data_IF_968024261357
#
_entry.id   IF_968024261357
#
_cell.length_a   1.000
_cell.length_b   1.000
_cell.length_c   1.000
_cell.angle_alpha   90.00
_cell.angle_beta   90.00
_cell.angle_gamma   90.00
#
_symmetry.space_group_name_H-M   'P 1'
#
loop_
_entity.id
_entity.type
_entity.pdbx_description
1 polymer ?
#
# COMPACT_ATOMS: atom_id res chain seq x y z
N UNK A 1 -7.59 -1.49 13.19
CA UNK A 1 -5.70 -1.12 13.59
C UNK A 1 -5.87 0.07 12.18
N UNK A 2 -4.89 1.34 12.32
CA UNK A 2 -4.57 1.61 11.09
C UNK A 2 -3.24 1.81 10.47
N UNK A 3 -2.79 1.59 9.08
CA UNK A 3 -1.51 1.34 8.82
C UNK A 3 -0.91 3.01 8.17
N UNK A 4 -0.05 2.99 8.64
CA UNK A 4 0.65 3.76 7.77
C UNK A 4 1.22 3.93 6.38
N UNK A 5 1.01 3.47 5.42
CA UNK A 5 1.51 3.82 3.90
C UNK A 5 2.77 4.52 3.38
N UNK A 6 3.94 4.41 2.46
CA UNK A 6 4.77 4.85 2.04
C UNK A 6 3.96 6.23 1.48
N UNK A 7 4.68 7.14 1.35
CA UNK A 7 6.39 7.00 1.91
C UNK A 7 6.43 7.29 3.49
N UNK A 8 5.53 7.51 4.37
CA UNK A 8 5.41 8.14 5.55
C UNK A 8 5.36 6.57 6.54
N UNK A 9 5.25 5.75 6.26
CA UNK A 9 5.63 4.64 6.82
C UNK A 9 6.97 4.39 6.73
N UNK A 10 7.99 4.81 6.04
CA UNK A 10 9.22 4.98 6.46
C UNK A 10 10.15 5.44 7.39
N UNK A 11 9.14 6.64 8.00
CA UNK A 11 9.92 7.20 9.14
C UNK A 11 8.93 7.57 10.14
N UNK A 12 7.62 7.25 10.16
CA UNK A 12 6.48 7.78 11.02
C UNK A 12 6.15 5.66 11.67
N UNK A 13 6.67 6.00 13.45
CA UNK A 13 6.55 4.61 13.61
C UNK A 13 5.36 5.15 15.26
N UNK A 14 4.23 4.90 15.20
CA UNK A 14 3.37 5.79 16.12
C UNK A 14 2.36 4.78 16.50
N UNK A 15 2.05 4.40 18.10
CA UNK A 15 1.64 3.61 18.89
C UNK A 15 -0.09 3.62 17.99
N UNK A 16 -0.40 2.23 18.47
CA UNK A 16 -1.83 2.12 17.80
C UNK A 16 -1.78 2.25 16.15
N UNK A 17 -0.54 2.05 15.88
CA UNK A 17 -0.54 1.65 14.21
C UNK A 17 0.19 0.85 13.59
N UNK A 18 0.57 0.16 12.34
CA UNK A 18 1.57 -0.19 11.60
C UNK A 18 2.28 0.41 10.43
N UNK A 19 3.31 0.59 10.22
CA UNK A 19 3.83 1.20 9.36
C UNK A 19 4.00 -0.37 8.44
N UNK A 20 3.93 0.39 7.06
CA UNK A 20 4.37 -0.17 5.70
C UNK A 20 5.09 0.64 5.17
N UNK A 21 6.37 0.02 5.24
CA UNK A 21 7.95 0.62 4.76
C UNK A 21 7.93 0.51 2.78
N UNK A 22 8.46 1.16 2.20
CA UNK A 22 8.87 0.83 1.01
C UNK A 22 8.25 1.87 0.16
N UNK A 23 7.84 1.37 -1.22
CA UNK A 23 8.15 -0.10 -1.64
C UNK A 23 9.37 0.04 -2.33
N UNK A 24 10.27 -1.05 -1.95
CA UNK A 24 11.23 -1.81 -2.04
C UNK A 24 11.64 -2.54 -3.22
N UNK A 25 12.73 -2.10 -3.97
CA UNK A 25 13.18 -2.77 -5.03
C UNK A 25 13.86 -4.21 -5.06
N UNK A 26 14.41 -5.06 -5.96
CA UNK A 26 15.34 -6.02 -5.70
C UNK A 26 16.69 -5.46 -5.72
N UNK A 27 17.31 -4.32 -6.09
CA UNK A 27 18.47 -3.32 -6.92
C UNK A 27 17.70 -1.78 -5.75
N UNK A 28 18.97 -1.17 -5.96
CA UNK A 28 18.59 0.45 -5.10
C UNK A 28 18.14 1.32 -6.49
N UNK A 29 17.28 2.20 -6.28
CA UNK A 29 17.10 3.24 -7.26
C UNK A 29 17.28 4.87 -6.47
N UNK A 30 18.59 5.13 -6.71
CA UNK A 30 18.65 6.40 -6.17
C UNK A 30 18.21 7.19 -6.99
N UNK A 31 18.14 8.36 -5.99
CA UNK A 31 17.53 9.98 -6.82
C UNK A 31 16.35 10.19 -5.71
N UNK A 32 15.89 9.66 -4.86
CA UNK A 32 14.57 10.00 -4.26
C UNK A 32 14.40 11.49 -3.63
N UNK A 33 15.28 12.14 -3.48
CA UNK A 33 15.20 13.71 -2.56
C UNK A 33 14.90 14.30 -4.08
N UNK A 34 15.81 14.41 -4.90
CA UNK A 34 15.97 15.40 -6.20
C UNK A 34 14.42 14.93 -7.07
N UNK A 35 14.13 13.56 -6.96
CA UNK A 35 12.96 13.20 -7.58
C UNK A 35 11.55 13.93 -7.13
N UNK A 36 11.59 13.60 -5.56
CA UNK A 36 10.61 14.65 -4.46
C UNK A 36 10.69 16.06 -4.60
N UNK A 37 11.47 16.60 -4.78
CA UNK A 37 11.73 17.95 -5.02
C UNK A 37 11.12 18.26 -6.60
N UNK A 38 11.52 17.46 -7.50
CA UNK A 38 10.83 17.93 -8.88
C UNK A 38 9.95 17.30 -9.35
N UNK A 39 8.88 16.53 -8.43
CA UNK A 39 7.78 15.81 -8.81
C UNK A 39 6.18 16.30 -7.65
N UNK A 40 6.65 16.26 -6.47
CA UNK A 40 5.29 15.95 -5.60
C UNK A 40 4.79 17.68 -5.82
N UNK A 41 3.48 17.34 -6.18
CA UNK A 41 3.26 19.02 -6.05
C UNK A 41 1.17 18.46 -5.84
N UNK A 42 0.83 19.70 -5.24
CA UNK A 42 -0.62 19.77 -4.86
C UNK A 42 -1.38 20.05 -5.94
N UNK A 43 -2.19 19.29 -6.30
CA UNK A 43 -3.29 19.84 -7.43
C UNK A 43 -4.75 20.09 -6.58
N UNK A 44 -5.08 21.35 -6.74
CA UNK A 44 -6.18 22.42 -6.70
C UNK A 44 -7.27 21.33 -7.41
N UNK A 45 -6.82 21.04 -9.05
CA UNK A 45 -8.31 20.89 -9.76
C UNK A 45 -8.73 19.23 -9.26
N UNK A 46 -7.89 18.39 -8.34
CA UNK A 46 -7.83 16.95 -7.96
C UNK A 46 -7.97 16.88 -6.32
N UNK A 47 -7.74 18.02 -5.79
CA UNK A 47 -7.77 18.12 -4.39
C UNK A 47 -7.00 17.18 -3.87
N UNK A 48 -5.98 16.72 -4.57
CA UNK A 48 -4.63 15.52 -3.89
C UNK A 48 -3.35 16.01 -4.47
N UNK A 49 -2.47 15.25 -4.04
CA UNK A 49 -0.91 15.22 -4.31
C UNK A 49 -0.52 14.23 -5.41
N UNK A 50 0.05 14.84 -6.11
CA UNK A 50 0.69 14.27 -7.46
C UNK A 50 1.91 14.52 -7.75
N UNK A 51 2.95 12.93 -7.71
CA UNK A 51 3.75 12.88 -7.59
C UNK A 51 4.17 11.14 -8.90
N UNK A 52 5.69 11.74 -9.33
CA UNK A 52 6.17 10.71 -10.05
C UNK A 52 7.53 10.26 -9.30
N UNK A 53 7.74 9.92 -8.15
CA UNK A 53 8.78 9.09 -7.54
C UNK A 53 9.11 8.46 -8.12
N UNK A 54 8.73 7.23 -8.60
CA UNK A 54 9.72 6.08 -9.55
C UNK A 54 10.19 5.33 -8.68
N UNK A 55 9.39 4.65 -7.82
CA UNK A 55 10.35 3.84 -7.25
C UNK A 55 11.64 3.90 -6.50
N UNK A 56 12.25 5.37 -6.26
CA UNK A 56 13.10 5.30 -5.87
C UNK A 56 13.06 5.12 -4.67
N UNK A 57 14.52 4.15 -3.82
CA UNK A 57 14.71 3.46 -2.99
C UNK A 57 15.78 2.75 -2.46
N UNK A 58 16.32 2.42 -1.36
CA UNK A 58 18.10 2.24 -0.99
C UNK A 58 17.82 0.46 -1.54
N UNK A 59 16.63 -0.28 -2.22
CA UNK A 59 16.98 -1.71 -2.29
C UNK A 59 16.77 -2.70 -1.30
N UNK A 60 16.33 -3.75 -1.57
CA UNK A 60 15.78 -4.85 -0.32
C UNK A 60 16.85 -5.23 0.30
N UNK A 61 17.86 -5.55 0.42
CA UNK A 61 19.19 -5.62 1.60
C UNK A 61 19.32 -4.19 2.77
N UNK A 62 18.66 -2.97 2.21
CA UNK A 62 18.46 -1.92 3.20
C UNK A 62 17.41 -2.19 4.11
N UNK A 63 16.09 -3.04 3.11
CA UNK A 63 14.84 -3.57 4.00
C UNK A 63 14.72 -4.41 4.96
N UNK A 64 15.97 -5.19 4.55
CA UNK A 64 16.15 -6.29 5.15
C UNK A 64 16.87 -6.11 7.06
N UNK A 65 18.36 -5.51 6.44
CA UNK A 65 18.95 -5.05 8.10
C UNK A 65 18.18 -4.13 8.68
N UNK A 66 16.94 -3.48 8.45
CA UNK A 66 16.43 -2.50 8.99
C UNK A 66 14.76 -2.97 9.12
N UNK A 67 14.59 -4.37 9.22
CA UNK A 67 13.61 -4.94 9.55
C UNK A 67 13.32 -5.02 11.54
N UNK A 68 11.91 -4.85 11.74
CA UNK A 68 11.66 -4.61 13.51
C UNK A 68 10.32 -5.57 13.46
N UNK A 69 10.06 -6.68 12.68
CA UNK A 69 9.17 -6.98 13.29
C UNK A 69 7.91 -6.61 13.50
N UNK A 70 7.78 -5.38 13.55
CA UNK A 70 6.55 -4.22 13.72
C UNK A 70 5.93 -3.98 12.77
N UNK A 71 7.21 -3.55 11.44
CA UNK A 71 7.02 -3.14 10.43
C UNK A 71 5.92 -4.18 9.14
N UNK A 72 5.85 -3.75 8.00
CA UNK A 72 5.15 -4.58 7.02
C UNK A 72 6.13 -3.77 5.49
N UNK A 73 7.10 -4.78 4.94
CA UNK A 73 7.75 -4.47 4.34
C UNK A 73 7.18 -4.44 2.77
N UNK A 74 7.19 -3.86 2.10
CA UNK A 74 6.55 -3.34 0.90
C UNK A 74 7.42 -3.38 -0.29
N UNK A 75 7.43 -4.61 -1.26
CA UNK A 75 8.02 -4.54 -2.50
C UNK A 75 7.18 -4.82 -3.60
N UNK A 76 8.59 -3.88 -4.61
CA UNK A 76 7.90 -3.72 -6.20
C UNK A 76 9.01 -4.57 -7.11
N UNK A 77 8.14 -5.94 -7.71
CA UNK A 77 9.05 -6.22 -8.13
C UNK A 77 8.92 -5.36 -9.90
N UNK A 78 9.97 -5.72 -10.15
CA UNK A 78 10.05 -4.87 -11.71
C UNK A 78 10.00 -5.65 -13.23
N UNK A 79 11.16 -7.07 -12.71
CA UNK A 79 10.58 -8.07 -13.41
C UNK A 79 10.81 -9.40 -13.03
N UNK A 80 10.38 -10.07 -13.63
CA UNK A 80 10.13 -11.71 -13.61
C UNK A 80 10.89 -12.26 -13.14
N UNK A 81 12.43 -12.00 -13.10
CA UNK A 81 13.43 -12.81 -12.85
C UNK A 81 13.98 -12.39 -11.53
N UNK A 82 13.85 -11.13 -10.94
CA UNK A 82 13.48 -10.88 -9.20
C UNK A 82 12.92 -11.60 -8.54
N UNK A 83 12.08 -12.38 -8.60
CA UNK A 83 10.94 -13.39 -7.94
C UNK A 83 11.74 -14.24 -7.10
N UNK A 84 12.71 -14.90 -8.15
CA UNK A 84 14.01 -16.49 -7.18
C UNK A 84 14.96 -15.79 -6.47
N UNK A 85 15.54 -14.02 -7.17
CA UNK A 85 16.58 -13.64 -6.12
C UNK A 85 15.64 -13.07 -4.75
N UNK A 86 14.49 -12.41 -4.91
CA UNK A 86 13.93 -11.97 -3.54
C UNK A 86 12.79 -13.13 -2.98
N UNK A 87 13.05 -14.14 -3.23
CA UNK A 87 12.44 -15.18 -2.17
C UNK A 87 13.22 -15.64 -1.56
N UNK A 88 14.43 -15.46 -1.85
CA UNK A 88 15.99 -16.01 -1.56
C UNK A 88 16.30 -15.20 -0.36
N UNK A 89 16.29 -14.17 -0.76
CA UNK A 89 16.84 -12.75 0.14
C UNK A 89 16.15 -12.47 1.11
N UNK A 90 14.59 -12.59 0.95
CA UNK A 90 13.64 -11.96 2.31
C UNK A 90 13.70 -13.05 3.27
N UNK A 91 13.74 -13.03 4.02
CA UNK A 91 13.47 -13.81 4.86
C UNK A 91 11.84 -14.56 5.56
N UNK A 92 11.73 -15.88 5.26
CA UNK A 92 10.15 -16.21 5.43
C UNK A 92 9.29 -15.71 6.39
N UNK A 93 9.72 -15.04 7.70
CA UNK A 93 9.15 -14.71 8.71
C UNK A 93 8.52 -13.33 8.42
N UNK A 94 9.18 -12.60 7.15
CA UNK A 94 9.22 -10.91 7.26
C UNK A 94 7.56 -10.54 6.69
N UNK A 95 6.79 -9.81 7.39
CA UNK A 95 5.90 -9.11 7.08
C UNK A 95 6.35 -8.28 5.85
N UNK A 96 5.18 -8.87 4.38
CA UNK A 96 5.39 -8.28 2.86
C UNK A 96 3.57 -7.60 2.55
N UNK A 97 3.63 -6.54 2.25
CA UNK A 97 3.18 -6.04 1.10
C UNK A 97 3.47 -5.82 -0.59
N UNK A 98 2.95 -6.75 -1.29
CA UNK A 98 3.71 -6.95 -2.55
C UNK A 98 2.72 -5.77 -3.44
N UNK A 99 3.27 -5.31 -4.00
CA UNK A 99 2.78 -3.90 -4.80
C UNK A 99 2.59 -4.33 -6.24
N UNK A 100 1.86 -4.69 -6.29
CA UNK A 100 2.01 -4.91 -8.26
C UNK A 100 0.67 -3.44 -8.69
N UNK A 101 0.55 -2.86 -8.15
CA UNK A 101 -0.48 -1.69 -8.81
C UNK A 101 0.95 -0.23 -9.98
N UNK A 102 2.27 -0.92 -9.65
CA UNK A 102 3.37 0.07 -10.19
C UNK A 102 2.58 -0.06 -11.99
N UNK A 103 2.73 1.03 -12.50
CA UNK A 103 1.87 0.94 -14.16
C UNK A 103 2.83 0.88 -14.46
N UNK A 104 4.05 0.96 -14.78
CA UNK A 104 5.40 0.66 -15.60
C UNK A 104 5.73 -0.95 -15.84
N UNK A 105 4.85 -1.62 -15.34
CA UNK A 105 5.44 -3.34 -15.38
C UNK A 105 4.37 -3.83 -16.68
N UNK A 106 4.99 -4.65 -17.29
CA UNK A 106 4.69 -5.45 -18.28
C UNK A 106 3.61 -6.68 -17.40
N UNK A 107 2.67 -6.35 -16.26
CA UNK A 107 2.01 -7.08 -15.53
C UNK A 107 1.95 -8.00 -15.14
N UNK A 108 1.42 -8.73 -17.09
CA UNK A 108 1.14 -9.98 -17.51
C UNK A 108 2.04 -11.63 -16.79
N UNK A 109 3.55 -10.83 -16.23
CA UNK A 109 4.60 -11.85 -16.51
C UNK A 109 5.06 -11.82 -15.35
N UNK A 110 4.89 -10.91 -14.38
CA UNK A 110 4.96 -10.89 -12.96
C UNK A 110 4.10 -11.92 -12.14
N UNK A 111 2.67 -11.68 -12.25
CA UNK A 111 1.99 -11.97 -11.98
C UNK A 111 1.59 -13.49 -11.49
N UNK A 112 2.20 -14.17 -12.49
CA UNK A 112 2.38 -15.98 -12.54
C UNK A 112 2.86 -16.61 -10.92
N UNK A 113 4.01 -15.81 -10.82
CA UNK A 113 4.51 -16.26 -9.36
C UNK A 113 4.66 -15.81 -7.89
N UNK A 114 3.64 -14.73 -8.32
CA UNK A 114 3.56 -13.78 -6.60
C UNK A 114 3.36 -14.63 -5.62
N UNK A 115 2.93 -15.55 -5.92
CA UNK A 115 1.87 -16.67 -5.07
C UNK A 115 2.76 -17.05 -4.29
N UNK A 116 4.43 -17.70 -4.67
CA UNK A 116 5.06 -17.99 -4.17
C UNK A 116 5.77 -17.59 -2.74
N UNK A 117 5.46 -15.73 -2.16
CA UNK A 117 5.51 -15.24 -1.05
C UNK A 117 4.39 -15.93 -0.46
N UNK A 118 3.43 -16.23 -0.70
CA UNK A 118 2.57 -16.66 0.69
C UNK A 118 3.52 -18.03 1.24
N UNK A 119 3.17 -17.63 2.58
CA UNK A 119 3.63 -18.68 3.77
C UNK A 119 3.12 -18.47 4.81
N UNK A 120 2.88 -19.67 5.56
CA UNK A 120 2.51 -19.69 7.05
C UNK A 120 3.52 -19.08 8.15
N UNK A 121 4.47 -18.67 7.96
CA UNK A 121 5.77 -18.27 8.90
C UNK A 121 5.19 -16.53 8.82
N UNK A 122 4.80 -15.91 8.44
CA UNK A 122 4.64 -14.52 7.99
C UNK A 122 3.37 -14.17 8.66
N UNK A 123 2.97 -12.76 9.15
CA UNK A 123 1.28 -12.84 9.86
C UNK A 123 0.80 -11.91 8.39
N UNK A 124 1.41 -11.49 7.85
CA UNK A 124 1.39 -10.25 6.69
C UNK A 124 1.74 -10.82 5.22
N UNK A 125 0.82 -11.37 4.54
CA UNK A 125 1.16 -11.08 2.96
C UNK A 125 0.32 -10.93 2.19
N UNK A 126 0.22 -9.54 1.92
CA UNK A 126 -0.93 -8.71 1.73
C UNK A 126 -0.24 -7.90 0.21
N UNK A 127 -1.22 -7.83 -1.38
CA UNK A 127 -1.46 -7.74 -2.08
C UNK A 127 -1.42 -6.41 -2.56
N UNK A 128 -1.07 -5.05 -3.14
CA UNK A 128 -1.70 -3.93 -2.51
C UNK A 128 -2.12 -3.88 -4.48
N UNK A 129 -3.13 -3.47 -4.34
CA UNK A 129 -3.82 -3.24 -6.11
C UNK A 129 -4.04 -1.79 -6.50
N UNK A 130 -4.16 -1.36 -7.45
CA UNK A 130 -4.89 -0.27 -8.03
C UNK A 130 -5.87 0.26 -8.42
N UNK A 131 -6.69 1.99 -8.16
CA UNK A 131 -7.65 2.13 -7.31
C UNK A 131 -8.37 1.41 -8.86
N UNK A 132 -8.00 1.24 -10.08
CA UNK A 132 -8.48 0.38 -11.22
C UNK A 132 -8.14 -1.06 -11.83
N UNK A 133 -7.96 -1.35 -10.60
CA UNK A 133 -7.84 -3.14 -10.61
C UNK A 133 -9.44 -3.44 -11.01
N UNK A 134 -9.29 -4.11 -12.08
CA UNK A 134 -10.98 -5.00 -11.93
C UNK A 134 -10.90 -6.18 -11.08
N UNK A 135 -12.52 -6.19 -10.76
CA UNK A 135 -12.93 -7.44 -10.23
C UNK A 135 -12.18 -8.93 -10.69
N UNK A 136 -12.29 -9.13 -11.95
CA UNK A 136 -11.57 -10.58 -12.19
C UNK A 136 -10.43 -10.32 -11.75
N UNK A 137 -9.65 -9.75 -11.73
CA UNK A 137 -7.93 -9.40 -11.33
C UNK A 137 -7.60 -9.70 -9.83
N UNK A 138 -9.06 -9.14 -9.11
CA UNK A 138 -9.16 -9.53 -7.22
C UNK A 138 -9.25 -11.16 -7.51
N UNK A 139 -10.10 -11.40 -8.07
CA UNK A 139 -10.65 -13.03 -8.23
C UNK A 139 -9.17 -13.98 -8.31
N UNK A 140 -8.99 -13.31 -9.43
CA UNK A 140 -7.20 -13.97 -9.74
C UNK A 140 -6.66 -14.11 -8.36
N UNK A 141 -6.35 -13.09 -7.79
CA UNK A 141 -5.10 -13.00 -6.91
C UNK A 141 -5.90 -13.79 -5.53
N UNK A 142 -7.00 -13.56 -5.25
CA UNK A 142 -7.47 -14.92 -4.26
C UNK A 142 -7.39 -16.00 -4.98
N UNK A 143 -7.55 -16.80 -5.71
CA UNK A 143 -7.68 -18.12 -6.66
C UNK A 143 -5.74 -18.00 -6.33
N UNK A 144 -5.02 -17.60 -6.53
CA UNK A 144 -3.07 -17.44 -6.15
C UNK A 144 -2.80 -17.67 -4.71
N UNK A 145 -4.22 -17.85 -4.36
CA UNK A 145 -4.06 -18.06 -2.15
C UNK A 145 -3.88 -16.73 -1.73
N UNK A 146 -3.86 -15.86 -2.36
CA UNK A 146 -4.08 -14.34 -1.44
C UNK A 146 -5.07 -13.94 -0.61
N UNK A 147 -5.13 -13.80 0.58
CA UNK A 147 -6.07 -13.75 1.40
C UNK A 147 -6.41 -12.48 2.39
N UNK A 148 -5.17 -11.36 2.05
CA UNK A 148 -5.20 -9.85 2.62
C UNK A 148 -4.79 -8.78 1.45
N UNK A 149 -5.84 -8.01 1.44
CA UNK A 149 -5.66 -6.80 -0.13
C UNK A 149 -5.57 -5.65 0.36
N UNK A 150 -4.76 -4.81 -0.05
CA UNK A 150 -4.64 -3.46 0.38
C UNK A 150 -5.25 -2.71 -0.81
N UNK A 151 -6.32 -1.81 -0.63
CA UNK A 151 -6.89 -1.07 -1.91
C UNK A 151 -7.23 0.35 -1.19
N UNK A 152 -6.37 1.07 -1.68
CA UNK A 152 -5.92 0.69 -3.11
C UNK A 152 -4.23 1.73 -3.11
N UNK A 153 -3.53 1.94 -4.45
CA UNK A 153 -3.04 2.73 -4.29
C UNK A 153 -3.06 4.18 -5.15
N UNK A 154 -2.28 4.94 -5.63
CA UNK A 154 -2.75 6.40 -6.66
C UNK A 154 -3.03 6.02 -7.71
N UNK A 155 -4.23 6.75 -8.16
CA UNK A 155 -4.63 6.74 -9.30
C UNK A 155 -3.36 7.54 -10.82
N UNK A 156 -3.16 6.47 -11.69
CA UNK A 156 -2.62 7.12 -12.64
C UNK A 156 -2.70 7.94 -13.22
N UNK A 157 -1.86 9.14 -13.77
CA UNK A 157 -2.64 10.21 -14.41
C UNK A 157 -1.12 10.81 -15.25
N UNK A 158 -1.09 11.33 -16.91
CA UNK A 158 0.02 11.97 -17.55
C UNK A 158 0.93 12.19 -16.78
N UNK A 159 0.62 13.37 -15.29
CA UNK A 159 1.86 14.03 -14.60
C UNK A 159 2.23 13.22 -13.05
N UNK A 160 1.41 11.74 -13.20
CA UNK A 160 2.39 10.97 -12.47
C UNK A 160 1.19 10.10 -11.61
N UNK A 161 1.16 9.95 -10.43
CA UNK A 161 0.11 8.83 -9.36
C UNK A 161 -0.74 9.90 -8.41
N UNK A 162 -1.45 10.23 -8.41
CA UNK A 162 -2.58 10.69 -7.69
C UNK A 162 -2.69 10.40 -6.68
N UNK A 163 -3.00 10.89 -5.43
CA UNK A 163 -3.38 10.54 -4.06
C UNK A 163 -4.37 11.53 -3.36
N UNK A 164 -5.47 11.24 -2.41
CA UNK A 164 -6.61 11.99 -1.85
C UNK A 164 -7.14 11.76 -2.22
N UNK A 165 -8.66 12.27 -2.43
CA UNK A 165 -9.96 12.28 -2.13
C UNK A 165 -10.59 11.55 -3.04
N UNK A 166 -10.53 11.90 -4.68
CA UNK A 166 -10.47 10.93 -5.62
C UNK A 166 -10.44 9.35 -5.66
N UNK A 167 -9.54 8.79 -4.86
CA UNK A 167 -9.52 7.76 -5.14
C UNK A 167 -10.52 6.69 -4.27
N UNK A 168 -11.28 7.37 -3.00
CA UNK A 168 -12.83 6.78 -2.12
C UNK A 168 -13.57 6.25 -3.56
N UNK A 169 -13.97 6.69 -4.23
CA UNK A 169 -15.13 5.93 -5.10
C UNK A 169 -14.41 4.34 -5.70
N UNK A 170 -13.32 4.57 -6.16
CA UNK A 170 -12.67 3.31 -6.76
C UNK A 170 -11.94 2.13 -5.90
N UNK A 171 -11.68 2.83 -4.66
CA UNK A 171 -11.24 1.72 -3.48
C UNK A 171 -12.18 1.15 -2.99
N UNK A 172 -13.20 2.16 -2.21
CA UNK A 172 -14.31 1.12 -1.77
C UNK A 172 -15.21 -0.09 -2.70
N UNK A 173 -14.97 0.42 -4.37
CA UNK A 173 -15.65 -0.61 -4.89
C UNK A 173 -14.99 -1.83 -4.92
N UNK A 174 -13.57 -1.91 -4.88
CA UNK A 174 -12.74 -2.92 -4.69
C UNK A 174 -13.02 -3.50 -3.00
N UNK A 175 -13.02 -2.86 -1.97
CA UNK A 175 -13.20 -3.60 -0.91
C UNK A 175 -14.69 -4.03 -0.87
N UNK A 176 -15.67 -3.72 -1.54
CA UNK A 176 -16.79 -3.96 -1.34
C UNK A 176 -17.12 -5.66 -2.12
N UNK A 177 -16.54 -5.03 -3.36
CA UNK A 177 -16.06 -6.93 -3.92
C UNK A 177 -15.51 -8.02 -2.75
N UNK A 178 -14.60 -7.71 -2.86
CA UNK A 178 -14.06 -8.62 -2.23
C UNK A 178 -14.73 -9.15 -0.57
N UNK A 179 -15.06 -8.54 -0.01
CA UNK A 179 -15.99 -8.95 1.01
C UNK A 179 -17.72 -9.04 0.64
N UNK A 180 -17.94 -8.66 -0.20
CA UNK A 180 -19.13 -9.74 -0.41
C UNK A 180 -18.58 -10.55 -1.40
N UNK A 181 -18.01 -11.23 -2.44
CA UNK A 181 -17.24 -12.27 -2.92
C UNK A 181 -16.61 -13.37 -1.51
N UNK A 182 -15.66 -12.69 -1.14
CA UNK A 182 -14.78 -13.66 -0.43
C UNK A 182 -14.78 -12.98 1.45
N UNK A 183 -16.05 -13.03 1.79
CA UNK A 183 -16.10 -12.69 3.28
C UNK A 183 -14.94 -12.40 4.10
N UNK A 184 -14.36 -13.87 4.13
CA UNK A 184 -12.94 -14.06 5.06
C UNK A 184 -11.90 -13.44 4.74
N UNK A 185 -11.64 -12.74 3.71
CA UNK A 185 -10.57 -12.12 3.38
C UNK A 185 -10.32 -10.83 3.84
N UNK A 186 -9.41 -10.62 4.65
CA UNK A 186 -8.73 -9.45 5.20
C UNK A 186 -9.04 -8.02 4.08
N UNK A 187 -9.34 -7.37 4.15
CA UNK A 187 -9.13 -5.88 3.56
C UNK A 187 -8.53 -4.82 4.33
N UNK A 188 -7.70 -4.06 3.95
CA UNK A 188 -7.54 -2.71 4.18
C UNK A 188 -7.60 -1.70 3.20
N UNK A 189 -8.34 -1.22 3.45
CA UNK A 189 -9.41 0.28 3.20
C UNK A 189 -8.36 1.50 2.88
N UNK A 190 -7.95 2.18 1.74
CA UNK A 190 -6.84 3.02 1.71
C UNK A 190 -7.23 4.08 0.72
N UNK A 191 -6.55 5.10 1.14
CA UNK A 191 -6.90 6.37 -0.37
C UNK A 191 -7.62 7.54 0.09
N UNK A 192 -7.02 8.79 0.66
CA UNK A 192 -8.30 9.85 0.69
C UNK A 192 -8.81 10.12 2.08
N UNK A 193 -8.31 9.20 3.26
CA UNK A 193 -8.82 9.06 4.18
C UNK A 193 -7.94 10.59 4.96
N UNK A 194 -9.31 10.89 5.95
CA UNK A 194 -8.62 12.81 6.54
C UNK A 194 -9.05 12.17 7.70
N UNK A 195 -11.04 12.11 7.88
CA UNK A 195 -11.21 11.87 9.17
C UNK A 195 -11.86 10.68 9.31
N UNK A 196 -12.76 10.50 10.54
CA UNK A 196 -12.89 9.61 11.39
C UNK A 196 -14.38 9.38 9.82
N UNK A 197 -15.18 10.12 8.95
CA UNK A 197 -16.08 10.10 7.89
C UNK A 197 -15.57 9.44 6.82
N UNK A 198 -14.62 9.35 6.61
CA UNK A 198 -13.96 8.35 5.37
C UNK A 198 -13.33 6.60 6.12
N UNK A 199 -13.10 7.40 6.78
CA UNK A 199 -13.05 5.57 8.16
C UNK A 199 -14.50 4.83 7.96
N UNK A 200 -15.74 5.28 8.62
CA UNK A 200 -16.96 5.17 8.07
C UNK A 200 -17.34 4.70 7.05
N UNK A 201 -16.99 5.30 6.12
CA UNK A 201 -17.13 5.26 4.49
C UNK A 201 -16.77 3.97 3.93
N UNK A 202 -15.27 3.41 4.52
CA UNK A 202 -14.88 1.90 4.29
C UNK A 202 -15.36 1.42 5.35
N UNK A 203 -15.90 1.15 6.24
CA UNK A 203 -16.19 0.61 6.75
C UNK A 203 -17.74 -0.41 6.64
N UNK A 204 -18.30 0.42 6.43
CA UNK A 204 -19.85 0.43 5.64
C UNK A 204 -19.36 -0.70 4.25
N UNK A 205 -18.43 -0.29 3.77
CA UNK A 205 -18.09 -0.96 2.47
C UNK A 205 -17.30 -2.44 2.38
N UNK A 206 -17.30 -2.61 4.16
CA UNK A 206 -16.52 -4.00 4.83
C UNK A 206 -15.06 -4.02 4.72
N UNK A 207 -14.63 -2.94 4.95
CA UNK A 207 -12.72 -2.99 5.22
C UNK A 207 -12.71 -3.22 6.94
N UNK A 208 -11.81 -4.15 6.66
CA UNK A 208 -11.17 -4.80 8.16
C UNK A 208 -10.50 -3.49 8.89
N UNK A 209 -9.45 -3.32 7.61
CA UNK A 209 -8.58 -2.24 8.55
C UNK A 209 -8.66 -0.90 7.29
N UNK A 210 -7.59 0.01 8.02
CA UNK A 210 -7.58 1.48 7.49
C UNK A 210 -5.93 1.98 7.35
N UNK A 211 -5.58 2.50 5.80
CA UNK A 211 -4.67 2.98 5.43
C UNK A 211 -4.54 4.91 4.90
N UNK A 212 -3.96 5.25 5.60
CA UNK A 212 -3.51 6.79 5.33
C UNK A 212 -1.98 6.64 4.86
N UNK A 213 -1.99 7.54 4.36
CA UNK A 213 -0.46 8.33 3.92
C UNK A 213 -0.38 9.77 3.82
N UNK A 214 -1.23 10.47 2.75
CA UNK A 214 -1.27 11.97 2.62
C UNK A 214 -1.37 12.78 2.88
N UNK A 215 -2.73 12.18 4.28
CA UNK A 215 -2.91 12.69 5.64
C UNK A 215 -1.61 13.47 6.67
N UNK A 216 -0.53 12.62 6.36
CA UNK A 216 0.64 13.40 7.19
C UNK A 216 1.16 14.56 6.65
N UNK A 217 0.94 14.36 5.11
CA UNK A 217 1.09 16.08 4.73
C UNK A 217 0.76 17.15 5.46
N UNK A 218 -0.26 17.25 6.64
CA UNK A 218 -1.03 18.16 7.01
C UNK A 218 -1.10 18.08 8.78
N UNK A 219 -0.11 18.24 9.26
CA UNK A 219 0.30 18.35 10.54
C UNK A 219 -0.59 18.27 12.22
N UNK A 220 -1.59 19.45 11.19
CA UNK A 220 -2.57 19.78 12.06
C UNK A 220 -4.11 19.09 11.86
N UNK A 221 -4.33 18.54 10.82
CA UNK A 221 -5.32 17.28 10.79
C UNK A 221 -4.85 15.55 11.09
N UNK A 222 -3.78 15.57 10.92
CA UNK A 222 -3.27 14.64 11.69
C UNK A 222 -2.90 14.51 13.10
N UNK A 223 -2.90 15.35 13.50
CA UNK A 223 -2.66 15.43 15.26
C UNK A 223 -4.35 15.24 15.50
N UNK A 224 -5.29 15.66 15.12
CA UNK A 224 -6.53 15.44 15.24
C UNK A 224 -7.19 14.31 14.79
N UNK A 225 -6.69 13.69 14.07
CA UNK A 225 -7.06 12.33 13.73
C UNK A 225 -6.69 11.57 14.49
N UNK A 226 -5.17 11.71 14.70
CA UNK A 226 -4.79 10.84 15.88
C UNK A 226 -5.37 10.99 17.22
N UNK A 227 -5.53 11.91 17.78
CA UNK A 227 -6.33 12.42 18.98
C UNK A 227 -7.62 11.37 18.89
N UNK A 228 -8.70 11.61 17.58
CA UNK A 228 -10.21 11.01 17.54
C UNK A 228 -9.90 9.59 17.11
N UNK A 229 -9.08 9.24 16.52
CA UNK A 229 -9.22 8.10 15.75
C UNK A 229 -7.67 6.80 16.09
N UNK A 230 -6.97 7.52 16.44
CA UNK A 230 -5.61 6.71 16.10
C UNK A 230 -5.54 5.90 18.21
N UNK A 231 -5.44 7.22 18.93
CA UNK A 231 -4.99 7.34 20.33
C UNK A 231 -6.12 6.58 21.04
N UNK A 232 -7.44 6.52 20.94
CA UNK A 232 -8.64 5.62 21.60
C UNK A 232 -8.47 4.29 21.41
N UNK A 233 -7.97 3.87 19.77
CA UNK A 233 -8.06 2.17 19.68
C UNK A 233 -9.18 2.06 19.14
N UNK A 234 -9.81 2.35 19.23
CA UNK A 234 -11.49 2.05 18.87
C UNK A 234 -11.88 1.74 17.18
N UNK A 235 -11.33 0.63 16.77
CA UNK A 235 -11.49 0.09 15.35
C UNK A 235 -12.16 -1.07 15.05
#
# INVERSE_FOLDING_TARGET
>A
MIFISPPFGNYLSIRNTVSIKGSYTLEPRSGLIMQILNTLRYSFKYYGWINKIGLKNPGIDYAIKNYDNKSIISIAILNKDEIPKLLEKIPRNMNLEINVSCPNLEQKMIENNIHKFINNERKWCIIKVSPYCTTKKLDEYYKYGFRQFHCSNTIPTKNGGLSGSSIIPHSTLLVAHLKNRYPNSVVIGGGGIKTKKEIDIYKKCGADYFSISTLCFHPILFYKFYKSVIKPGNF
#
